data_IF_418125667737
#
_entry.id   IF_418125667737
#
_cell.length_a   1.000
_cell.length_b   1.000
_cell.length_c   1.000
_cell.angle_alpha   90.00
_cell.angle_beta   90.00
_cell.angle_gamma   90.00
#
_symmetry.space_group_name_H-M   'P 1'
#
loop_
_entity.id
_entity.type
_entity.pdbx_description
1 polymer ?
#
# COMPACT_ATOMS: atom_id res chain seq x y z
N UNK A 1 -18.66 6.71 -0.48
CA UNK A 1 -18.41 6.54 0.59
C UNK A 1 -19.57 6.02 1.64
N UNK A 2 -20.53 6.81 2.16
CA UNK A 2 -21.20 6.91 2.97
C UNK A 2 -22.60 5.99 2.26
N UNK A 3 -22.81 6.12 0.93
CA UNK A 3 -23.43 5.23 0.13
C UNK A 3 -23.35 3.67 -0.46
N UNK A 4 -21.47 3.83 -0.52
CA UNK A 4 -21.02 2.61 -0.80
C UNK A 4 -20.78 1.60 0.53
N UNK A 5 -20.79 2.00 1.70
CA UNK A 5 -20.92 1.40 2.89
C UNK A 5 -22.57 0.84 2.47
N UNK A 6 -23.40 1.44 2.59
CA UNK A 6 -24.77 1.04 2.42
C UNK A 6 -25.24 0.22 2.20
N UNK A 7 -24.46 0.02 0.84
CA UNK A 7 -24.81 -1.04 0.01
C UNK A 7 -24.43 -2.44 0.03
N UNK A 8 -22.94 -2.19 0.65
CA UNK A 8 -21.88 -3.18 1.12
C UNK A 8 -22.61 -4.15 2.24
N UNK A 9 -23.18 -3.02 3.02
CA UNK A 9 -23.90 -3.49 4.11
C UNK A 9 -25.37 -4.24 3.86
N UNK A 10 -26.06 -3.72 3.09
CA UNK A 10 -27.43 -4.56 2.25
C UNK A 10 -27.25 -5.80 1.39
N UNK A 11 -25.49 -6.07 0.84
CA UNK A 11 -24.95 -7.11 0.17
C UNK A 11 -24.52 -7.77 1.18
N UNK A 12 -24.78 -8.11 2.42
CA UNK A 12 -24.22 -8.62 3.27
C UNK A 12 -22.71 -9.32 3.02
N UNK A 13 -21.84 -7.87 2.69
CA UNK A 13 -20.01 -7.68 2.44
C UNK A 13 -19.66 -6.83 3.51
N UNK A 14 -18.53 -7.71 4.20
CA UNK A 14 -17.93 -7.11 5.62
C UNK A 14 -17.12 -5.84 4.60
N UNK A 15 -16.50 -5.06 5.56
CA UNK A 15 -15.73 -4.02 4.99
C UNK A 15 -14.79 -3.26 6.40
N UNK A 16 -13.86 -2.73 5.68
CA UNK A 16 -13.03 -1.79 6.85
C UNK A 16 -12.71 -0.96 6.49
N UNK A 17 -11.89 0.43 6.89
CA UNK A 17 -10.96 1.26 6.37
C UNK A 17 -11.79 2.24 6.40
N UNK A 18 -13.11 2.80 6.22
CA UNK A 18 -13.73 3.84 6.21
C UNK A 18 -14.71 3.78 7.60
N UNK A 19 -15.42 4.99 8.19
CA UNK A 19 -16.11 4.83 8.95
C UNK A 19 -16.86 6.83 8.78
N UNK A 20 -17.82 6.50 9.64
CA UNK A 20 -18.91 8.26 9.95
C UNK A 20 -17.74 9.00 10.90
N UNK A 21 -16.56 8.21 11.52
CA UNK A 21 -15.91 8.76 12.52
C UNK A 21 -14.65 8.46 12.61
N UNK A 22 -13.39 8.81 12.46
CA UNK A 22 -11.94 8.26 12.89
C UNK A 22 -12.50 7.03 13.30
N UNK A 23 -12.83 7.17 14.80
CA UNK A 23 -13.41 5.52 15.28
C UNK A 23 -13.56 4.68 14.96
N UNK A 24 -14.83 4.93 13.92
CA UNK A 24 -15.70 3.74 13.19
C UNK A 24 -14.70 3.56 11.91
N UNK A 25 -13.49 4.64 11.39
CA UNK A 25 -13.03 4.17 10.34
C UNK A 25 -11.82 3.10 10.40
N UNK A 26 -11.58 3.52 11.52
CA UNK A 26 -9.76 2.58 12.20
C UNK A 26 -10.82 1.25 13.17
N UNK A 27 -12.36 0.68 12.94
CA UNK A 27 -12.77 -0.52 13.60
C UNK A 27 -12.44 -1.39 12.60
N UNK A 28 -11.86 -2.47 13.59
CA UNK A 28 -11.21 -3.83 12.85
C UNK A 28 -12.98 -4.51 12.53
N UNK A 29 -13.46 -4.68 11.26
CA UNK A 29 -14.21 -6.18 10.77
C UNK A 29 -13.77 -7.55 10.82
N UNK A 30 -14.82 -8.09 11.88
CA UNK A 30 -14.76 -9.75 11.99
C UNK A 30 -15.34 -10.52 11.14
N UNK A 31 -14.75 -11.95 10.90
CA UNK A 31 -15.56 -13.02 9.83
C UNK A 31 -15.44 -14.03 10.69
N UNK A 32 -16.57 -14.72 11.03
CA UNK A 32 -16.46 -16.04 11.45
C UNK A 32 -16.49 -17.02 9.94
N UNK A 33 -15.90 -17.94 9.91
CA UNK A 33 -15.64 -19.19 9.20
C UNK A 33 -15.32 -20.47 9.58
N UNK A 34 -16.11 -21.57 9.77
CA UNK A 34 -15.54 -22.90 9.74
C UNK A 34 -14.52 -23.06 11.41
N UNK A 35 -15.15 -22.46 12.23
CA UNK A 35 -14.53 -22.34 13.97
C UNK A 35 -13.78 -21.28 13.95
N UNK A 36 -13.21 -20.32 13.16
CA UNK A 36 -11.91 -19.63 13.09
C UNK A 36 -12.86 -17.95 13.10
N UNK A 37 -12.38 -17.15 13.44
CA UNK A 37 -12.54 -15.58 13.52
C UNK A 37 -11.38 -14.78 12.75
N UNK A 38 -11.48 -14.31 11.66
CA UNK A 38 -10.74 -13.54 10.88
C UNK A 38 -10.97 -12.37 11.13
N UNK A 39 -9.62 -11.40 11.50
CA UNK A 39 -9.96 -9.87 11.72
C UNK A 39 -9.11 -9.11 10.24
N UNK A 40 -9.98 -7.92 9.67
CA UNK A 40 -9.64 -7.63 8.74
C UNK A 40 -9.28 -5.48 9.31
N UNK A 41 -7.97 -5.16 9.10
CA UNK A 41 -7.79 -3.69 9.69
C UNK A 41 -7.40 -3.11 8.38
N UNK A 42 -8.16 -2.63 7.66
CA UNK A 42 -7.58 -1.24 6.42
C UNK A 42 -7.74 -0.01 6.85
N UNK A 43 -6.49 0.61 5.85
CA UNK A 43 -5.65 1.70 6.20
C UNK A 43 -5.66 2.33 4.60
N UNK A 44 -5.76 3.21 4.31
CA UNK A 44 -5.48 3.80 3.25
C UNK A 44 -3.94 5.26 3.41
N UNK A 45 -2.74 5.07 2.86
CA UNK A 45 -1.85 6.00 2.56
C UNK A 45 -1.95 6.94 2.40
N UNK A 46 -0.95 7.08 2.08
CA UNK A 46 -1.23 9.33 1.22
C UNK A 46 -2.77 9.46 0.56
N UNK A 47 -2.95 9.91 1.50
CA UNK A 47 -4.57 10.82 0.33
C UNK A 47 -4.86 12.29 0.52
N UNK A 48 -5.80 12.85 -0.01
CA UNK A 48 -6.26 14.00 -0.23
C UNK A 48 -6.85 14.19 1.38
N UNK A 49 -6.52 15.62 2.39
CA UNK A 49 -6.61 15.82 3.34
C UNK A 49 -8.43 15.78 3.34
N UNK A 50 -9.03 16.08 2.96
CA UNK A 50 -10.60 15.72 2.77
C UNK A 50 -11.36 14.54 2.70
N UNK A 51 -10.22 13.27 2.86
CA UNK A 51 -10.52 11.77 2.72
C UNK A 51 -10.49 11.16 3.90
N UNK A 52 -9.33 11.80 4.29
CA UNK A 52 -9.03 11.53 5.71
C UNK A 52 -10.12 11.27 6.73
N UNK A 53 -10.78 10.60 7.83
CA UNK A 53 -11.78 10.79 8.80
C UNK A 53 -11.44 11.82 10.20
N UNK A 54 -12.19 12.19 10.23
CA UNK A 54 -11.55 12.96 11.53
C UNK A 54 -12.50 12.57 12.83
N UNK A 55 -12.05 12.88 13.97
CA UNK A 55 -12.37 12.50 15.56
C UNK A 55 -13.53 12.99 15.68
N UNK A 56 -13.66 14.57 15.68
CA UNK A 56 -14.81 16.02 15.96
C UNK A 56 -13.88 15.98 17.10
N UNK A 57 -14.24 17.07 17.79
CA UNK A 57 -13.88 17.55 19.35
C UNK A 57 -15.56 17.65 20.19
N UNK A 58 -15.73 16.77 21.37
CA UNK A 58 -16.93 17.10 22.08
C UNK A 58 -16.73 18.46 22.55
N UNK A 59 -15.61 18.90 23.28
CA UNK A 59 -15.24 20.04 24.21
C UNK A 59 -15.59 21.32 23.16
N UNK A 60 -15.25 21.10 21.59
CA UNK A 60 -15.50 22.47 20.98
C UNK A 60 -16.61 22.15 20.03
N UNK A 61 -17.53 21.55 20.25
CA UNK A 61 -18.94 21.04 19.78
C UNK A 61 -18.84 20.40 18.17
N UNK A 62 -17.32 20.24 18.21
CA UNK A 62 -17.19 19.99 16.35
C UNK A 62 -17.78 18.46 16.34
N UNK A 63 -18.42 18.24 15.32
CA UNK A 63 -18.63 16.68 14.55
C UNK A 63 -17.81 15.96 14.22
N UNK A 64 -17.68 14.65 14.64
CA UNK A 64 -17.36 13.85 14.02
C UNK A 64 -17.34 13.56 12.27
N UNK A 65 -16.50 13.56 11.43
CA UNK A 65 -16.04 13.76 10.04
C UNK A 65 -16.00 12.44 9.46
N UNK A 66 -16.95 11.93 8.53
CA UNK A 66 -16.55 10.80 8.15
C UNK A 66 -15.39 10.76 6.76
N UNK A 67 -14.90 9.39 7.10
CA UNK A 67 -13.45 9.50 5.82
C UNK A 67 -12.64 8.29 5.88
N UNK A 68 -11.97 7.89 5.51
CA UNK A 68 -10.83 6.94 5.68
C UNK A 68 -9.92 6.88 7.00
N UNK A 69 -9.64 5.42 7.52
CA UNK A 69 -8.53 5.41 8.50
C UNK A 69 -6.78 5.48 7.16
N UNK A 70 -6.60 6.44 7.88
CA UNK A 70 -5.47 7.18 6.74
C UNK A 70 -3.82 6.77 7.69
N UNK A 71 -2.85 6.48 7.19
CA UNK A 71 -1.70 6.41 7.43
C UNK A 71 -1.48 7.51 6.65
N UNK A 72 -1.19 9.06 6.83
CA UNK A 72 -0.39 10.22 6.67
C UNK A 72 1.12 9.98 6.38
N UNK A 73 1.73 10.18 5.45
CA UNK A 73 3.20 9.89 5.67
C UNK A 73 3.58 11.27 4.11
N UNK A 74 4.45 12.09 5.09
CA UNK A 74 5.09 13.33 4.19
C UNK A 74 6.15 12.95 3.71
N UNK A 75 6.79 13.05 2.00
CA UNK A 75 7.93 12.78 1.90
C UNK A 75 8.75 13.94 1.96
N UNK A 76 9.68 13.97 2.83
CA UNK A 76 10.63 14.80 2.85
C UNK A 76 12.24 14.55 2.11
N UNK A 77 13.05 15.91 1.44
CA UNK A 77 13.79 15.25 0.78
C UNK A 77 15.18 15.90 1.86
N UNK A 78 16.30 14.90 2.32
CA UNK A 78 17.34 14.99 2.87
C UNK A 78 18.64 15.42 1.83
N UNK A 79 19.08 16.33 2.58
CA UNK A 79 20.04 16.98 1.69
C UNK A 79 21.10 17.40 2.33
N UNK A 80 22.26 17.03 2.25
CA UNK A 80 23.37 18.16 2.67
C UNK A 80 23.47 19.52 2.99
N UNK A 81 24.38 20.07 3.86
CA UNK A 81 24.33 21.44 4.11
C UNK A 81 24.32 22.40 3.23
N UNK A 82 25.65 22.10 1.75
CA UNK A 82 25.29 23.03 0.83
C UNK A 82 23.82 22.66 -0.12
N UNK A 83 23.76 21.75 -0.30
CA UNK A 83 22.27 21.84 -0.97
C UNK A 83 21.42 22.54 0.27
N UNK A 84 20.61 22.02 0.86
CA UNK A 84 19.93 22.67 1.70
C UNK A 84 20.05 24.49 1.68
N UNK A 85 21.61 25.06 1.94
CA UNK A 85 21.66 26.21 2.31
C UNK A 85 20.96 26.82 1.05
N UNK A 86 21.35 26.02 -0.48
CA UNK A 86 21.41 26.72 -1.73
C UNK A 86 19.70 26.51 -1.63
N UNK A 87 18.67 25.80 -2.02
CA UNK A 87 17.15 25.29 -2.00
C UNK A 87 16.89 26.77 -0.99
N UNK A 88 17.20 26.78 0.44
CA UNK A 88 16.92 27.71 1.71
C UNK A 88 17.01 29.19 0.90
N UNK A 89 18.23 29.62 0.41
CA UNK A 89 18.65 30.93 -0.19
C UNK A 89 17.36 31.00 -1.09
N UNK A 90 17.62 30.47 -2.47
CA UNK A 90 16.57 30.20 -3.57
C UNK A 90 14.85 30.56 -2.72
N UNK A 91 14.47 29.83 -2.27
CA UNK A 91 13.36 30.34 -1.77
C UNK A 91 13.17 31.39 -0.93
N UNK A 92 14.12 31.41 -0.11
CA UNK A 92 14.01 33.36 0.28
C UNK A 92 14.04 34.75 -0.96
N UNK A 93 14.68 34.07 -1.70
CA UNK A 93 14.72 35.32 -2.84
C UNK A 93 13.89 35.90 -3.65
N UNK A 94 12.67 34.13 -3.71
CA UNK A 94 11.49 33.81 -4.26
C UNK A 94 10.33 34.89 -3.27
N UNK A 95 10.96 35.45 -2.09
CA UNK A 95 9.58 35.90 -1.18
C UNK A 95 9.01 35.00 -0.44
N UNK A 96 9.38 33.28 -0.05
CA UNK A 96 8.64 32.10 -0.13
C UNK A 96 9.03 32.35 1.80
N UNK A 97 7.81 32.74 2.55
CA UNK A 97 7.97 32.27 4.36
C UNK A 97 8.17 30.58 3.97
N UNK A 98 9.16 30.56 4.68
CA UNK A 98 10.57 29.82 5.43
C UNK A 98 9.12 28.78 6.92
N UNK A 99 8.40 27.96 6.44
CA UNK A 99 8.08 27.54 8.03
C UNK A 99 8.90 26.36 8.67
N UNK A 100 9.23 26.05 10.10
CA UNK A 100 9.90 24.86 10.27
C UNK A 100 11.39 25.22 11.50
N UNK A 101 11.92 24.35 11.48
CA UNK A 101 13.27 24.49 12.53
C UNK A 101 14.38 25.25 11.37
N UNK A 102 15.37 25.76 11.57
CA UNK A 102 16.24 26.26 10.63
C UNK A 102 16.92 25.08 9.90
N UNK A 103 17.06 23.65 10.24
CA UNK A 103 16.99 22.37 9.44
C UNK A 103 16.00 21.89 9.17
N UNK A 104 14.60 22.23 8.63
CA UNK A 104 13.92 21.69 8.57
C UNK A 104 12.77 22.41 8.20
N UNK A 105 12.47 22.73 6.46
CA UNK A 105 11.95 23.33 5.78
C UNK A 105 10.53 23.30 5.35
N UNK A 106 9.45 23.82 5.01
CA UNK A 106 8.44 23.47 3.73
C UNK A 106 8.53 24.71 3.02
N UNK A 107 8.16 24.78 1.68
CA UNK A 107 7.57 25.56 0.57
C UNK A 107 6.57 25.80 0.79
N UNK A 108 5.55 26.70 0.50
CA UNK A 108 3.91 26.82 0.47
C UNK A 108 3.83 27.32 -0.86
N UNK A 109 3.41 27.24 -1.78
CA UNK A 109 3.06 27.65 -3.16
C UNK A 109 1.39 28.27 -3.19
N UNK A 110 0.99 28.88 -2.32
CA UNK A 110 -0.40 28.96 -1.86
C UNK A 110 -0.58 28.88 -1.03
N UNK A 111 -2.46 28.40 -0.81
CA UNK A 111 -2.48 27.39 1.10
C UNK A 111 -1.98 26.47 1.41
N UNK A 112 -1.20 25.40 0.65
CA UNK A 112 -0.77 24.37 0.34
C UNK A 112 0.54 23.97 0.34
N UNK A 113 1.18 23.36 1.24
CA UNK A 113 3.11 22.72 0.13
C UNK A 113 2.65 22.11 -0.90
N UNK A 114 2.93 22.08 -2.10
CA UNK A 114 3.19 21.05 -3.42
C UNK A 114 3.72 19.83 -2.35
N UNK A 115 3.92 18.64 -3.23
CA UNK A 115 4.23 17.63 -3.12
C UNK A 115 6.28 18.35 -3.36
N UNK A 116 7.06 17.28 -2.63
CA UNK A 116 8.57 17.75 -2.23
C UNK A 116 8.94 18.88 -2.08
N UNK A 117 8.10 19.86 -1.43
CA UNK A 117 8.43 21.40 -0.86
C UNK A 117 8.90 21.17 0.57
N UNK A 118 9.47 19.88 1.27
CA UNK A 118 9.92 19.38 2.72
C UNK A 118 11.23 18.79 2.40
N UNK A 119 12.14 19.86 3.48
CA UNK A 119 13.59 19.58 2.75
C UNK A 119 14.27 19.60 4.57
N UNK A 120 14.99 18.72 4.88
CA UNK A 120 16.11 18.41 5.93
C UNK A 120 17.19 18.56 5.70
N UNK A 121 17.96 19.16 6.85
CA UNK A 121 19.28 19.18 6.78
C UNK A 121 19.46 17.50 7.16
N UNK A 122 20.24 16.54 6.15
CA UNK A 122 21.31 15.52 6.89
C UNK A 122 22.31 15.74 6.58
N UNK A 123 22.97 14.91 7.03
CA UNK A 123 24.64 14.25 7.59
C UNK A 123 24.81 13.56 6.32
N UNK A 124 24.25 12.71 5.09
CA UNK A 124 24.25 12.25 4.42
C UNK A 124 25.09 13.48 2.75
N UNK A 125 26.18 12.33 2.65
CA UNK A 125 26.42 13.60 1.05
C UNK A 125 25.74 13.57 0.19
N UNK A 126 24.93 12.45 -0.07
CA UNK A 126 24.37 12.19 -1.37
C UNK A 126 22.45 12.61 -0.66
N UNK A 127 21.31 13.38 -1.78
CA UNK A 127 20.55 13.39 -1.69
C UNK A 127 19.90 12.63 -1.32
N UNK A 128 18.56 11.98 -0.41
CA UNK A 128 17.90 11.23 -0.22
C UNK A 128 16.58 11.36 0.04
N UNK A 129 15.46 10.75 -0.01
CA UNK A 129 14.18 10.49 0.43
C UNK A 129 14.15 9.77 1.57
N UNK A 130 13.32 10.44 3.09
CA UNK A 130 12.89 10.08 3.78
C UNK A 130 11.24 10.86 3.40
N UNK A 131 10.55 9.93 5.00
CA UNK A 131 8.55 9.96 5.54
C UNK A 131 8.99 10.51 6.79
N UNK A 132 8.12 11.48 6.99
CA UNK A 132 7.55 11.55 8.24
C UNK A 132 6.31 11.56 8.29
N UNK A 133 5.86 10.08 9.47
CA UNK A 133 4.46 9.74 9.23
C UNK A 133 4.30 10.15 10.29
N UNK A 134 2.63 11.02 10.28
CA UNK A 134 1.91 11.06 11.23
C UNK A 134 1.64 10.16 12.73
N UNK A 135 1.96 10.87 13.86
CA UNK A 135 2.12 9.68 14.73
C UNK A 135 1.16 9.46 15.47
N UNK A 136 0.04 10.10 15.19
CA UNK A 136 -1.51 9.70 15.45
C UNK A 136 -2.42 9.04 14.57
N UNK A 137 -1.89 8.78 13.84
CA UNK A 137 -2.17 7.51 12.42
C UNK A 137 -1.54 6.34 13.00
N UNK A 138 -0.44 6.46 13.30
CA UNK A 138 0.50 5.44 13.38
C UNK A 138 0.21 4.81 14.91
N UNK A 139 -0.19 5.71 15.68
CA UNK A 139 -0.23 4.99 16.99
C UNK A 139 -1.99 4.28 17.24
N UNK A 140 -2.88 5.01 16.59
CA UNK A 140 -3.91 4.16 16.62
C UNK A 140 -4.48 3.37 15.68
N UNK A 141 -3.60 2.99 14.40
CA UNK A 141 -3.31 2.01 13.51
C UNK A 141 -3.17 0.91 14.16
N UNK A 142 -1.75 1.00 14.67
CA UNK A 142 -1.24 -0.19 15.73
C UNK A 142 -2.16 -0.65 17.14
N UNK A 143 -3.02 -0.09 17.52
CA UNK A 143 -3.97 0.36 18.51
C UNK A 143 -4.76 -0.54 17.98
N UNK A 144 -5.10 -0.70 16.79
CA UNK A 144 -6.48 -0.91 16.24
C UNK A 144 -6.11 -2.56 15.66
N UNK A 145 -4.66 -2.61 15.50
CA UNK A 145 -4.65 -4.36 15.37
C UNK A 145 -4.05 -4.95 16.87
N UNK A 146 -3.51 -4.37 17.35
CA UNK A 146 -3.68 -4.88 19.03
C UNK A 146 -4.98 -5.79 19.35
N UNK A 147 -5.93 -4.41 19.34
CA UNK A 147 -7.47 -5.08 19.23
C UNK A 147 -8.37 -6.30 18.36
N UNK A 148 -7.49 -5.98 17.52
CA UNK A 148 -7.92 -7.12 16.19
C UNK A 148 -7.52 -8.54 16.61
N UNK A 149 -6.43 -8.11 17.14
CA UNK A 149 -5.77 -9.64 17.32
C UNK A 149 -6.05 -10.37 18.66
N UNK A 150 -6.39 -9.56 19.65
CA UNK A 150 -7.05 -10.05 20.77
C UNK A 150 -8.47 -10.66 20.71
N UNK A 151 -9.06 -10.30 19.82
CA UNK A 151 -10.46 -10.96 19.65
C UNK A 151 -10.51 -11.76 18.47
N UNK A 152 -9.13 -12.18 17.68
CA UNK A 152 -9.30 -13.03 16.44
C UNK A 152 -8.52 -14.04 16.39
N UNK A 153 -8.87 -15.22 15.80
CA UNK A 153 -7.24 -16.15 15.36
C UNK A 153 -6.35 -15.71 14.38
N UNK A 154 -7.11 -15.04 13.41
CA UNK A 154 -5.87 -14.37 12.00
C UNK A 154 -6.86 -12.96 12.07
N UNK A 155 -5.24 -12.58 12.26
CA UNK A 155 -5.51 -10.75 11.99
C UNK A 155 -5.13 -10.29 10.76
N UNK A 156 -5.75 -10.00 9.77
CA UNK A 156 -5.15 -8.98 8.62
C UNK A 156 -4.91 -7.49 8.08
N UNK A 157 -4.03 -6.96 8.14
CA UNK A 157 -3.46 -5.96 7.94
C UNK A 157 -3.58 -5.09 6.37
N UNK A 158 -4.53 -4.74 5.96
CA UNK A 158 -4.08 -3.81 4.82
C UNK A 158 -4.09 -2.36 4.27
N UNK A 159 -2.98 -2.29 3.01
CA UNK A 159 -2.33 -0.72 3.64
C UNK A 159 -2.30 -0.50 1.65
N UNK A 160 -3.47 0.47 1.57
CA UNK A 160 -3.91 1.38 0.00
C UNK A 160 -2.49 2.33 0.04
N UNK A 161 -1.16 1.85 -0.56
CA UNK A 161 -0.55 2.77 -0.92
C UNK A 161 0.48 2.44 -2.12
N UNK A 162 0.84 3.81 -2.77
CA UNK A 162 1.39 3.65 -4.25
C UNK A 162 2.70 4.26 -4.04
N UNK A 163 3.58 4.63 -2.87
CA UNK A 163 4.63 5.65 -2.76
C UNK A 163 6.02 4.16 -2.77
N UNK A 164 6.72 4.64 -3.47
CA UNK A 164 8.18 3.75 -3.63
C UNK A 164 9.44 4.42 -3.26
N UNK A 165 10.23 3.56 -3.06
CA UNK A 165 11.43 3.90 -2.03
C UNK A 165 12.11 5.64 -2.88
N UNK A 166 12.18 5.26 -4.00
CA UNK A 166 12.56 6.35 -5.01
C UNK A 166 11.29 7.91 -4.96
N UNK A 167 10.44 7.92 -4.86
CA UNK A 167 9.48 8.27 -5.24
C UNK A 167 8.61 7.85 -6.77
N UNK A 168 9.71 7.47 -7.78
CA UNK A 168 9.11 7.19 -8.73
C UNK A 168 7.35 6.46 -8.52
N UNK A 169 6.98 7.29 -10.03
CA UNK A 169 5.66 6.75 -10.53
C UNK A 169 5.42 5.59 -11.00
N UNK A 170 5.03 4.90 -10.43
CA UNK A 170 4.54 3.92 -11.73
C UNK A 170 3.50 3.84 -12.81
N UNK A 171 3.12 4.57 -13.02
CA UNK A 171 1.69 5.65 -14.19
C UNK A 171 2.84 5.88 -15.63
N UNK A 172 4.31 5.91 -15.05
CA UNK A 172 5.37 6.36 -16.50
C UNK A 172 5.52 5.36 -17.12
N UNK A 173 5.49 5.26 -18.21
CA UNK A 173 5.83 4.30 -19.58
C UNK A 173 7.63 5.03 -20.09
N UNK A 174 8.16 4.14 -20.27
CA UNK A 174 8.08 2.74 -19.51
C UNK A 174 7.75 2.41 -18.17
N UNK A 175 7.51 1.23 -17.34
CA UNK A 175 7.17 1.24 -16.17
C UNK A 175 9.13 1.47 -15.61
N UNK A 176 9.20 1.98 -14.30
CA UNK A 176 10.50 2.56 -13.97
C UNK A 176 11.00 1.44 -12.97
N UNK A 177 11.94 0.60 -12.95
CA UNK A 177 11.93 -0.86 -11.83
C UNK A 177 12.24 -0.05 -10.53
N UNK A 178 12.53 1.44 -10.43
CA UNK A 178 12.32 1.73 -8.94
C UNK A 178 10.63 2.22 -8.15
N UNK A 179 9.79 2.49 -8.93
CA UNK A 179 8.46 1.87 -8.80
C UNK A 179 8.14 1.23 -8.03
N UNK A 180 8.77 0.09 -7.98
CA UNK A 180 8.70 -1.19 -7.51
C UNK A 180 9.20 -1.96 -6.28
N UNK A 181 9.90 -1.19 -5.98
CA UNK A 181 10.96 -0.70 -4.43
C UNK A 181 9.62 -0.20 -3.81
N UNK A 182 9.07 -0.34 -2.69
CA UNK A 182 8.05 -0.07 -1.49
C UNK A 182 8.94 1.04 -0.67
N UNK A 183 8.43 2.18 -0.52
CA UNK A 183 8.65 3.10 0.09
C UNK A 183 9.26 2.74 1.88
N UNK A 184 10.23 3.44 2.45
CA UNK A 184 10.75 2.95 3.68
C UNK A 184 9.53 2.95 4.35
N UNK A 185 8.64 3.89 5.03
CA UNK A 185 7.67 3.92 5.64
C UNK A 185 6.79 3.14 5.63
N UNK A 186 5.93 2.18 4.44
CA UNK A 186 5.40 1.24 4.19
C UNK A 186 5.75 -0.21 4.24
N UNK A 187 7.20 -0.21 4.26
CA UNK A 187 8.06 -1.43 5.31
C UNK A 187 8.17 -1.11 6.66
N UNK A 188 8.11 0.10 7.24
CA UNK A 188 8.19 -0.26 8.77
C UNK A 188 7.17 -0.17 9.17
N UNK A 189 5.49 0.48 8.83
CA UNK A 189 4.39 0.46 9.48
C UNK A 189 4.03 -1.68 9.00
N UNK A 190 4.21 -2.41 7.97
CA UNK A 190 4.17 -3.66 7.88
C UNK A 190 4.87 -4.27 9.11
N UNK A 191 6.13 -3.75 9.34
CA UNK A 191 7.03 -4.34 10.80
C UNK A 191 6.17 -4.38 11.62
N UNK A 192 5.98 -3.04 11.67
CA UNK A 192 5.28 -2.81 12.96
C UNK A 192 3.92 -3.31 13.30
N UNK A 193 2.94 -3.57 12.21
CA UNK A 193 1.63 -4.59 12.43
C UNK A 193 2.19 -5.73 12.40
N UNK A 194 2.97 -6.38 12.18
CA UNK A 194 3.51 -8.14 12.33
C UNK A 194 3.08 -7.81 13.90
N UNK A 195 4.50 -7.02 14.45
CA UNK A 195 5.21 -6.67 16.10
C UNK A 195 3.69 -6.57 16.51
N UNK A 196 2.79 -5.82 16.45
CA UNK A 196 1.31 -5.91 16.71
C UNK A 196 0.55 -6.53 17.12
N UNK A 197 0.46 -8.11 16.03
CA UNK A 197 0.01 -9.15 15.92
C UNK A 197 -0.81 -9.14 14.79
N UNK A 198 -0.51 -8.53 13.79
CA UNK A 198 -0.89 -9.16 12.26
C UNK A 198 -0.11 -10.31 12.03
N UNK A 199 -1.16 -10.90 11.34
CA UNK A 199 -0.30 -12.81 10.76
C UNK A 199 -0.38 -12.47 9.50
N UNK A 200 -1.01 -11.47 8.71
CA UNK A 200 -0.61 -11.23 7.17
C UNK A 200 -0.84 -9.39 6.98
N UNK A 201 0.02 -9.02 6.26
CA UNK A 201 -0.15 -7.93 6.03
C UNK A 201 0.12 -7.75 4.17
N UNK A 202 -1.12 -7.10 3.62
CA UNK A 202 -1.73 -6.80 2.27
C UNK A 202 -1.39 -5.18 2.26
N UNK A 203 -0.23 -5.09 1.16
CA UNK A 203 -0.36 -3.65 0.13
C UNK A 203 -0.73 -3.66 -1.03
N UNK A 204 -2.01 -3.23 -1.06
CA UNK A 204 -2.10 -2.52 -2.60
C UNK A 204 -2.34 -1.67 -3.02
N UNK A 205 -2.56 -1.05 -4.38
CA UNK A 205 -2.49 0.09 -4.48
C UNK A 205 -2.00 0.18 -6.31
N UNK A 206 -0.43 -0.33 -5.82
CA UNK A 206 0.65 -0.33 -6.90
C UNK A 206 -0.24 -1.39 -8.04
N UNK A 207 -0.29 -0.65 -9.19
CA UNK A 207 -0.87 -1.45 -10.68
C UNK A 207 0.45 -2.68 -11.15
N UNK A 208 1.10 -2.49 -10.57
CA UNK A 208 2.36 -3.48 -10.84
C UNK A 208 3.09 -4.71 -9.38
N UNK A 209 3.61 -5.82 -10.06
CA UNK A 209 4.07 -6.51 -9.22
C UNK A 209 4.68 -5.74 -8.49
N UNK A 210 4.97 -5.58 -6.81
CA UNK A 210 6.07 -5.63 -5.89
C UNK A 210 6.41 -6.86 -5.20
N UNK A 211 7.58 -6.95 -4.47
CA UNK A 211 8.35 -8.21 -3.96
C UNK A 211 7.33 -9.06 -2.68
N UNK A 212 7.43 -10.00 -2.00
CA UNK A 212 6.62 -10.66 -0.96
C UNK A 212 7.87 -10.84 -0.06
N UNK A 213 7.74 -10.50 1.28
CA UNK A 213 8.64 -10.54 2.41
C UNK A 213 8.29 -11.84 3.26
N UNK A 214 8.80 -12.23 3.60
CA UNK A 214 8.40 -12.89 5.35
C UNK A 214 9.11 -12.22 6.12
N UNK A 215 8.38 -11.95 7.18
CA UNK A 215 9.00 -11.15 8.25
C UNK A 215 8.46 -12.18 9.46
N UNK A 216 9.11 -12.46 10.24
CA UNK A 216 9.00 -13.32 11.99
C UNK A 216 7.76 -14.35 11.43
N UNK A 217 8.11 -14.90 10.19
CA UNK A 217 7.43 -15.96 9.65
C UNK A 217 5.69 -15.67 9.45
N UNK A 218 5.80 -14.03 9.21
CA UNK A 218 4.40 -14.00 8.84
C UNK A 218 4.44 -13.01 7.05
N UNK A 219 3.91 -13.25 6.27
CA UNK A 219 4.30 -12.79 4.50
C UNK A 219 3.34 -11.21 4.77
N UNK A 220 4.09 -10.56 4.39
CA UNK A 220 4.10 -8.92 3.85
C UNK A 220 4.01 -9.07 2.20
N UNK A 221 2.74 -9.01 1.67
CA UNK A 221 2.78 -8.51 -0.13
C UNK A 221 2.72 -6.88 -0.13
N UNK A 222 3.98 -6.80 -0.94
CA UNK A 222 4.00 -5.01 -1.02
C UNK A 222 3.37 -4.85 -2.10
N UNK A 223 2.59 -5.68 -2.79
CA UNK A 223 1.44 -5.04 -4.13
C UNK A 223 1.47 -6.61 -4.96
N UNK A 224 0.14 -7.07 -5.19
CA UNK A 224 0.19 -8.52 -6.15
C UNK A 224 -0.86 -7.42 -7.03
N UNK A 225 -0.68 -6.34 -7.39
CA UNK A 225 -1.13 -5.64 -8.68
C UNK A 225 -2.91 -5.95 -8.71
N UNK A 226 -3.24 -5.46 -9.87
CA UNK A 226 -4.83 -5.69 -10.37
C UNK A 226 -5.49 -7.16 -10.19
N UNK A 227 -6.65 -6.98 -9.32
CA UNK A 227 -7.58 -8.30 -9.27
C UNK A 227 -8.95 -8.08 -10.45
N UNK A 228 -9.31 -6.98 -10.31
CA UNK A 228 -10.44 -6.29 -11.08
C UNK A 228 -10.45 -4.85 -12.09
N UNK A 229 -9.46 -4.84 -12.29
CA UNK A 229 -8.70 -3.37 -12.68
C UNK A 229 -8.04 -3.69 -13.65
N UNK A 230 -8.14 -2.93 -14.92
CA UNK A 230 -7.68 -3.52 -16.02
C UNK A 230 -7.89 -1.70 -16.98
N UNK A 231 -6.82 -1.38 -17.55
CA UNK A 231 -7.26 -0.68 -18.42
C UNK A 231 -7.06 -1.09 -20.06
N UNK A 232 -6.63 -2.38 -20.06
CA UNK A 232 -6.26 -3.34 -21.21
C UNK A 232 -4.69 -2.38 -21.15
N UNK A 233 -4.47 -3.50 -23.04
CA UNK A 233 -2.94 -2.57 -23.34
C UNK A 233 -2.83 -1.56 -24.34
N UNK A 234 -3.96 -1.17 -24.57
CA UNK A 234 -4.05 0.70 -25.13
C UNK A 234 -5.17 1.05 -24.87
N UNK A 235 -4.83 2.40 -23.99
CA UNK A 235 -6.09 3.51 -23.80
C UNK A 235 -5.28 4.29 -24.40
N UNK A 236 -6.72 5.25 -24.71
CA UNK A 236 -6.73 6.41 -25.20
C UNK A 236 -5.87 6.96 -26.29
N UNK A 237 -4.79 5.96 -26.89
CA UNK A 237 -4.22 5.58 -27.82
C UNK A 237 -2.53 5.53 -27.52
N UNK A 238 -2.21 5.46 -26.33
CA UNK A 238 -1.12 4.79 -26.04
C UNK A 238 -1.01 3.15 -25.36
N UNK A 239 0.06 2.53 -26.19
CA UNK A 239 0.00 1.49 -25.60
C UNK A 239 0.60 1.14 -23.94
N UNK A 240 -0.30 0.47 -23.42
CA UNK A 240 0.53 0.60 -21.95
C UNK A 240 1.12 -1.11 -21.71
N UNK A 241 1.94 -0.86 -20.91
CA UNK A 241 2.71 -1.56 -20.58
C UNK A 241 1.74 -3.30 -19.84
N UNK A 242 2.35 -3.90 -20.19
CA UNK A 242 1.82 -5.38 -19.98
C UNK A 242 1.43 -6.18 -18.86
N UNK A 243 2.71 -5.37 -17.71
CA UNK A 243 2.66 -5.52 -16.32
C UNK A 243 1.54 -5.39 -15.60
N UNK A 244 0.43 -3.98 -16.50
CA UNK A 244 -0.63 -3.73 -15.77
C UNK A 244 -1.47 -4.42 -15.89
N UNK A 245 -1.56 -5.04 -16.36
CA UNK A 245 -2.26 -6.58 -16.79
C UNK A 245 -2.02 -7.99 -15.94
N UNK A 246 -1.27 -7.51 -15.40
CA UNK A 246 -0.94 -8.77 -14.90
C UNK A 246 -1.32 -8.43 -13.28
N UNK A 247 -1.76 -10.12 -12.78
CA UNK A 247 -1.82 -9.99 -11.27
C UNK A 247 -1.35 -11.42 -10.39
N UNK A 248 -1.59 -11.47 -9.27
CA UNK A 248 -1.38 -12.70 -8.44
C UNK A 248 -2.66 -12.83 -7.17
N UNK A 249 -3.20 -13.95 -7.81
CA UNK A 249 -3.73 -14.52 -6.47
C UNK A 249 -2.86 -14.94 -5.47
N UNK A 250 -2.49 -14.78 -3.96
CA UNK A 250 -2.04 -15.05 -3.18
C UNK A 250 -2.58 -16.09 -2.08
N UNK A 251 -2.46 -17.80 -2.41
CA UNK A 251 -3.23 -18.00 -1.33
C UNK A 251 -2.56 -18.72 -0.12
N UNK A 252 -2.72 -18.22 1.08
CA UNK A 252 -1.85 -18.30 2.68
C UNK A 252 -2.39 -19.09 3.10
N UNK A 253 -1.93 -20.39 3.58
CA UNK A 253 -2.25 -21.71 4.14
C UNK A 253 -2.15 -21.74 5.65
N UNK A 254 -2.89 -22.13 6.79
CA UNK A 254 -2.44 -21.72 8.11
C UNK A 254 -2.52 -22.74 8.57
N UNK A 255 -1.55 -23.48 9.72
CA UNK A 255 -1.26 -24.64 10.58
C UNK A 255 -1.34 -23.90 12.14
N UNK A 256 -2.37 -24.42 12.95
CA UNK A 256 -2.60 -24.05 14.13
C UNK A 256 -2.69 -22.41 14.36
N UNK A 257 -3.20 -22.04 13.21
CA UNK A 257 -3.76 -19.83 13.42
C UNK A 257 -2.22 -19.56 12.64
N UNK A 258 -1.55 -20.20 12.55
CA UNK A 258 0.07 -19.45 11.98
C UNK A 258 0.20 -19.76 10.37
N UNK A 259 0.41 -19.10 9.02
CA UNK A 259 0.71 -18.62 8.26
C UNK A 259 2.06 -20.32 7.82
N UNK A 260 1.84 -21.05 7.45
CA UNK A 260 2.47 -22.20 6.85
C UNK A 260 3.22 -22.06 5.77
N UNK A 261 2.44 -21.65 4.70
CA UNK A 261 2.57 -21.51 3.27
C UNK A 261 1.95 -21.15 1.91
N UNK A 262 2.95 -20.38 1.20
CA UNK A 262 2.11 -19.40 -0.02
C UNK A 262 1.97 -20.14 -0.93
N UNK A 263 1.16 -20.03 -2.38
CA UNK A 263 0.54 -20.39 -2.96
C UNK A 263 0.43 -19.18 -4.26
N UNK A 264 1.07 -18.89 -4.95
CA UNK A 264 0.77 -17.81 -6.04
C UNK A 264 0.34 -18.06 -7.06
N UNK A 265 -0.83 -18.18 -7.82
CA UNK A 265 -1.73 -18.23 -8.73
C UNK A 265 -2.15 -17.05 -9.66
N UNK A 266 -0.96 -16.81 -10.78
CA UNK A 266 -0.67 -16.06 -11.70
C UNK A 266 -1.90 -15.57 -12.23
N UNK A 267 -2.39 -14.62 -12.60
CA UNK A 267 -4.06 -13.78 -13.36
C UNK A 267 -2.94 -12.75 -14.53
N UNK A 268 -4.03 -12.85 -15.59
CA UNK A 268 -3.92 -11.57 -16.61
C UNK A 268 -5.40 -11.58 -16.90
N UNK A 269 -5.24 -10.02 -17.32
CA UNK A 269 -6.76 -9.81 -17.78
C UNK A 269 -6.69 -9.60 -19.48
N UNK A 270 -6.32 -8.33 -20.10
CA UNK A 270 -6.58 -8.21 -21.79
C UNK A 270 -5.30 -8.70 -22.60
N UNK A 271 -4.51 -9.56 -21.79
CA UNK A 271 -3.42 -9.56 -22.61
C UNK A 271 -3.45 -10.97 -23.58
N UNK A 272 -4.70 -11.70 -23.46
CA UNK A 272 -4.72 -12.70 -23.90
C UNK A 272 -5.86 -12.11 -25.66
N UNK A 273 -4.85 -11.62 -26.15
CA UNK A 273 -5.85 -10.58 -27.39
C UNK A 273 -6.28 -11.48 -28.48
N UNK A 274 -6.33 -12.61 -28.56
CA UNK A 274 -6.69 -13.88 -29.80
C UNK A 274 -8.11 -14.40 -28.51
N UNK A 275 -8.01 -14.40 -27.09
CA UNK A 275 -9.07 -14.79 -26.84
C UNK A 275 -10.64 -14.00 -26.62
N UNK A 276 -11.12 -14.66 -27.75
CA UNK A 276 -12.66 -13.62 -28.43
C UNK A 276 -13.51 -14.00 -27.69
N UNK A 277 -13.74 -15.28 -27.18
CA UNK A 277 -14.55 -16.25 -26.28
C UNK A 277 -15.31 -15.15 -25.15
N UNK A 278 -14.51 -14.22 -24.83
CA UNK A 278 -15.00 -13.85 -23.24
C UNK A 278 -15.67 -12.37 -23.71
N UNK A 279 -16.91 -12.06 -23.40
CA UNK A 279 -17.63 -10.97 -23.37
C UNK A 279 -17.37 -9.93 -22.38
N UNK A 280 -16.39 -10.42 -21.41
CA UNK A 280 -15.80 -9.60 -20.34
C UNK A 280 -14.17 -9.71 -20.61
N UNK A 281 -13.99 -8.85 -21.09
CA UNK A 281 -12.38 -8.73 -21.39
C UNK A 281 -11.29 -8.26 -20.69
N UNK A 282 -12.08 -7.63 -19.98
CA UNK A 282 -11.51 -7.09 -18.48
C UNK A 282 -11.42 -7.22 -17.29
N UNK A 283 -11.80 -9.26 -17.41
CA UNK A 283 -11.78 -9.83 -15.79
C UNK A 283 -10.41 -11.01 -15.77
N UNK A 284 -10.02 -11.04 -14.56
CA UNK A 284 -9.10 -11.81 -14.16
C UNK A 284 -9.38 -13.05 -14.64
N UNK A 285 -8.37 -13.60 -15.30
CA UNK A 285 -8.22 -15.19 -15.83
C UNK A 285 -6.55 -15.95 -15.15
N UNK A 286 -6.80 -16.63 -15.13
CA UNK A 286 -5.94 -17.56 -14.58
C UNK A 286 -4.46 -16.95 -15.85
N UNK A 287 -3.07 -17.13 -15.70
CA UNK A 287 -2.47 -17.03 -16.50
C UNK A 287 -2.03 -18.45 -17.19
N UNK A 288 -2.30 -17.98 -18.88
CA UNK A 288 -1.49 -19.34 -19.23
C UNK A 288 0.17 -19.28 -18.99
N UNK A 289 0.78 -20.82 -19.61
CA UNK A 289 1.62 -21.50 -18.87
C UNK A 289 3.03 -20.27 -19.35
N UNK A 290 3.27 -19.30 -20.53
CA UNK A 290 4.13 -18.40 -20.80
C UNK A 290 4.03 -17.32 -19.99
N UNK A 291 2.84 -16.76 -19.69
CA UNK A 291 2.51 -15.20 -19.00
C UNK A 291 2.72 -16.06 -17.21
N UNK A 292 2.08 -16.98 -16.75
CA UNK A 292 2.74 -17.72 -15.74
C UNK A 292 4.03 -17.64 -15.49
N UNK A 293 4.56 -17.97 -16.29
CA UNK A 293 6.45 -18.24 -16.07
C UNK A 293 6.94 -16.80 -15.90
N UNK A 294 6.76 -15.80 -16.78
CA UNK A 294 6.82 -14.23 -16.86
C UNK A 294 6.69 -13.10 -15.43
N UNK A 295 5.45 -13.79 -14.75
CA UNK A 295 4.89 -13.44 -13.89
C UNK A 295 5.67 -13.79 -12.68
N UNK A 296 5.68 -14.96 -12.51
CA UNK A 296 6.22 -15.87 -11.43
C UNK A 296 7.95 -15.65 -11.15
N UNK A 297 8.74 -15.35 -12.43
CA UNK A 297 9.96 -14.87 -12.87
C UNK A 297 10.23 -13.65 -12.48
N UNK A 298 9.05 -12.50 -12.42
CA UNK A 298 9.39 -11.11 -11.91
C UNK A 298 8.76 -11.12 -10.54
N UNK A 299 7.76 -11.97 -9.80
CA UNK A 299 7.75 -11.97 -8.42
C UNK A 299 8.68 -12.59 -7.61
N UNK A 300 9.64 -13.13 -8.24
CA UNK A 300 10.63 -14.30 -7.56
C UNK A 300 11.50 -13.54 -7.69
N UNK A 301 11.66 -12.58 -8.56
CA UNK A 301 13.36 -11.57 -8.67
C UNK A 301 12.68 -10.49 -7.67
N UNK A 302 11.63 -9.74 -7.56
CA UNK A 302 11.23 -8.88 -6.78
C UNK A 302 10.98 -9.15 -5.09
N UNK A 303 11.10 -10.39 -4.82
CA UNK A 303 11.30 -10.84 -3.42
C UNK A 303 12.89 -11.25 -3.16
N UNK A 304 13.35 -11.65 -4.20
CA UNK A 304 15.03 -11.53 -3.51
C UNK A 304 15.84 -10.64 -2.96
N UNK A 305 15.23 -9.14 -2.98
CA UNK A 305 15.52 -8.31 -2.34
C UNK A 305 15.16 -8.18 -0.73
N UNK A 306 13.87 -9.27 -0.62
CA UNK A 306 13.29 -9.05 0.95
C UNK A 306 13.97 -10.86 1.23
N UNK A 307 14.96 -11.06 0.60
CA UNK A 307 15.30 -12.40 1.18
C UNK A 307 14.21 -13.59 1.16
N UNK A 308 13.40 -13.88 0.46
CA UNK A 308 12.20 -14.73 0.21
C UNK A 308 12.23 -15.74 -0.98
N UNK A 309 12.40 -16.94 -0.82
CA UNK A 309 12.67 -17.88 -2.17
C UNK A 309 10.76 -18.26 -2.45
N UNK A 310 11.05 -17.81 -3.68
CA UNK A 310 9.72 -18.68 -4.44
C UNK A 310 10.39 -19.53 -5.42
N UNK A 311 9.14 -20.47 -5.49
CA UNK A 311 9.75 -22.17 -6.06
C UNK A 311 8.38 -22.04 -6.74
N UNK A 312 8.68 -22.11 -8.02
CA UNK A 312 7.90 -22.63 -9.97
C UNK A 312 8.44 -23.43 -9.54
N UNK A 313 6.51 -24.14 -10.03
CA UNK A 313 6.46 -25.74 -10.12
C UNK A 313 5.60 -25.76 -10.87
N UNK A 314 5.82 -25.74 -11.98
CA UNK A 314 4.66 -25.98 -13.37
C UNK A 314 3.92 -24.27 -13.16
N UNK A 315 2.75 -23.69 -13.21
CA UNK A 315 2.31 -22.53 -13.32
C UNK A 315 2.21 -22.07 -12.18
N UNK A 316 2.47 -22.19 -10.96
CA UNK A 316 2.05 -22.15 -9.46
C UNK A 316 3.65 -21.72 -8.97
N UNK A 317 3.79 -20.49 -8.13
CA UNK A 317 4.68 -20.03 -7.21
C UNK A 317 4.36 -20.56 -5.97
N UNK A 318 5.55 -21.32 -5.38
CA UNK A 318 5.76 -21.59 -3.35
C UNK A 318 6.54 -20.99 -2.84
N UNK A 319 6.00 -20.64 -1.98
CA UNK A 319 6.95 -20.18 -0.80
C UNK A 319 6.57 -20.70 0.46
N UNK A 320 7.61 -21.11 1.12
CA UNK A 320 7.60 -21.96 2.68
C UNK A 320 7.92 -20.83 3.86
N UNK A 321 6.53 -20.89 4.57
CA UNK A 321 7.12 -20.58 5.61
C UNK A 321 7.23 -21.09 6.66
N UNK A 322 8.57 -20.87 7.10
CA UNK A 322 9.47 -21.93 8.40
C UNK A 322 9.28 -21.01 10.06
#
# INVERSE_FOLDING_TARGET
MVTTRKNLQKAGISFAGSGLSLADARRPVYLEKGGRRVSLVAVAGTHTPQSVAGPGDPDDNLQPRPGVSALRATPVTVLDKVKFDTIRDIALAQGQVLTGEETDIALYVGQSPIAWSHWRLGTEAEPSLAWDVNPDDYTGIIQSIETAKDHSDITIFSLHAHEAASGADESYIPIQPASRVPATYTRNISHAAIDAGADVVLIHGPHTLRGIEVYKSRPIFYGLASLTYSLGLNFRGYSLPVEWDDGIIAETKFEDNLPSQIILHPLVHNQLINDTSLPDRAMPKIAPKAQAQRILNDIQNLSEAFNTTVVIKENLGYINIQ
#
